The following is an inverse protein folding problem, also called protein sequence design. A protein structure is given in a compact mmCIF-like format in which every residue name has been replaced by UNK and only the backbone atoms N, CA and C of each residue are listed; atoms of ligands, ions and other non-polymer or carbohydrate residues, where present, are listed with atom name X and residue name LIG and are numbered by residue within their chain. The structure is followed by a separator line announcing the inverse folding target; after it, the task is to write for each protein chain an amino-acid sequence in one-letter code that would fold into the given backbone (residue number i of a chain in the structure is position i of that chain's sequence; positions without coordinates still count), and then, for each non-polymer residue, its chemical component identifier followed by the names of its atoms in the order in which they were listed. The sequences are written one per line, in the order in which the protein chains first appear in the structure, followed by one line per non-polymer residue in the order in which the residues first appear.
data_IF_132481506366
#
_entry.id   IF_132481506366
#
_cell.length_a   1.000
_cell.length_b   1.000
_cell.length_c   1.000
_cell.angle_alpha   90.00
_cell.angle_beta   90.00
_cell.angle_gamma   90.00
#
_symmetry.space_group_name_H-M   'P 1'
#
loop_
_entity.id
_entity.type
_entity.pdbx_description
1 polymer ?
#
# COMPACT_ATOMS: atom_id res chain seq x y z
N UNK A 1 -68.01 -24.14 33.29
CA UNK A 1 -67.56 -22.67 32.03
C UNK A 1 -66.08 -22.77 32.63
N UNK A 2 -65.48 -23.39 31.51
CA UNK A 2 -64.23 -24.16 31.54
C UNK A 2 -63.35 -22.82 30.18
N UNK A 3 -62.04 -22.70 30.48
CA UNK A 3 -60.83 -23.24 30.13
C UNK A 3 -59.61 -22.15 30.79
N UNK A 4 -58.44 -23.36 30.99
CA UNK A 4 -56.88 -22.98 30.26
C UNK A 4 -56.44 -21.90 31.72
N UNK A 5 -55.32 -22.18 32.44
CA UNK A 5 -53.69 -22.01 32.72
C UNK A 5 -53.39 -23.41 33.53
N UNK A 6 -52.48 -24.00 32.38
CA UNK A 6 -51.57 -25.41 33.16
C UNK A 6 -50.39 -24.40 33.05
N UNK A 7 -49.23 -24.36 34.34
CA UNK A 7 -48.54 -24.17 35.01
C UNK A 7 -47.31 -25.55 35.36
N UNK A 8 -46.17 -25.71 34.45
CA UNK A 8 -45.21 -27.40 34.60
C UNK A 8 -43.89 -26.60 35.45
N UNK A 9 -43.99 -27.12 36.68
CA UNK A 9 -42.89 -27.01 37.21
C UNK A 9 -41.71 -28.17 37.11
N UNK A 10 -40.27 -27.76 36.99
CA UNK A 10 -39.26 -28.59 36.16
C UNK A 10 -38.85 -29.66 36.89
N UNK A 11 -37.96 -30.52 36.41
CA UNK A 11 -36.79 -31.76 36.69
C UNK A 11 -35.90 -31.74 36.38
N UNK A 12 -34.91 -31.57 37.64
CA UNK A 12 -33.63 -31.98 37.31
C UNK A 12 -33.40 -33.19 38.11
N UNK A 13 -33.33 -34.25 36.98
CA UNK A 13 -32.64 -35.45 38.17
C UNK A 13 -31.64 -35.73 38.23
N UNK A 14 -30.71 -35.37 40.01
CA UNK A 14 -29.39 -35.43 40.01
C UNK A 14 -28.75 -36.92 39.59
N UNK A 15 -27.79 -37.15 38.32
CA UNK A 15 -26.84 -38.72 38.28
C UNK A 15 -26.00 -38.61 38.50
N UNK A 16 -24.85 -39.19 39.79
CA UNK A 16 -23.76 -39.03 40.39
C UNK A 16 -22.90 -39.71 39.89
N UNK A 17 -21.50 -39.18 39.22
CA UNK A 17 -20.62 -39.90 38.74
C UNK A 17 -19.91 -41.23 39.75
N UNK A 18 -19.95 -42.00 39.45
CA UNK A 18 -18.72 -42.66 40.02
C UNK A 18 -17.33 -42.73 39.59
N UNK A 19 -17.08 -41.89 40.89
CA UNK A 19 -15.30 -41.98 40.26
C UNK A 19 -14.73 -43.64 40.86
N UNK A 20 -14.41 -44.23 40.54
CA UNK A 20 -12.88 -45.26 40.60
C UNK A 20 -12.13 -44.54 40.56
N UNK A 21 -11.07 -44.27 41.01
CA UNK A 21 -9.98 -44.42 41.49
C UNK A 21 -9.17 -45.31 40.87
N UNK A 22 -8.53 -45.50 40.05
CA UNK A 22 -6.99 -46.59 39.97
C UNK A 22 -6.06 -45.48 39.56
N UNK A 23 -4.76 -45.77 40.80
CA UNK A 23 -3.53 -44.96 40.37
C UNK A 23 -2.85 -45.36 38.47
N UNK A 24 -2.44 -44.01 38.10
CA UNK A 24 -1.45 -43.75 37.15
C UNK A 24 -2.13 -44.15 35.91
N UNK A 25 -1.89 -43.39 34.86
CA UNK A 25 -1.69 -42.97 33.47
C UNK A 25 -3.78 -43.33 32.80
N UNK A 26 -3.98 -41.65 33.18
CA UNK A 26 -5.02 -41.62 31.57
C UNK A 26 -4.17 -40.32 30.61
N UNK A 27 -4.48 -41.57 29.62
CA UNK A 27 -4.37 -41.22 27.93
C UNK A 27 -5.41 -40.23 27.93
N UNK A 28 -5.37 -39.02 27.49
CA UNK A 28 -6.53 -38.50 27.00
C UNK A 28 -6.44 -38.79 25.66
N UNK A 29 -7.49 -39.13 24.80
CA UNK A 29 -7.45 -38.91 23.11
C UNK A 29 -7.26 -38.07 22.83
N UNK A 30 -6.07 -37.49 21.84
CA UNK A 30 -5.84 -36.42 21.43
C UNK A 30 -6.84 -35.73 20.06
N UNK A 31 -7.94 -35.77 20.51
CA UNK A 31 -9.39 -35.58 19.87
C UNK A 31 -10.20 -34.68 20.88
N UNK A 32 -9.89 -33.99 22.05
CA UNK A 32 -10.23 -32.84 22.66
C UNK A 32 -9.79 -32.02 22.72
N UNK A 33 -8.48 -31.84 22.99
CA UNK A 33 -8.04 -30.43 23.50
C UNK A 33 -7.79 -29.09 22.15
N UNK A 34 -9.24 -28.90 21.68
CA UNK A 34 -9.50 -27.39 20.88
C UNK A 34 -9.49 -26.29 22.00
N UNK A 35 -7.89 -25.89 22.02
CA UNK A 35 -8.00 -24.76 23.10
C UNK A 35 -9.06 -23.51 22.16
N UNK A 36 -9.87 -23.30 22.41
CA UNK A 36 -10.73 -22.22 21.76
C UNK A 36 -10.34 -20.85 21.77
N UNK A 37 -9.04 -20.74 21.57
CA UNK A 37 -8.17 -20.02 21.10
C UNK A 37 -8.74 -18.95 19.73
N UNK A 38 -9.92 -18.39 19.85
CA UNK A 38 -10.27 -17.56 18.65
C UNK A 38 -9.16 -17.32 17.74
N UNK A 39 -9.06 -17.89 16.43
CA UNK A 39 -8.03 -17.67 15.19
C UNK A 39 -7.87 -16.15 14.98
N UNK A 40 -6.47 -15.49 15.56
CA UNK A 40 -6.81 -13.87 14.99
C UNK A 40 -6.99 -13.51 13.59
N UNK A 41 -8.78 -13.08 13.76
CA UNK A 41 -8.70 -12.01 12.15
C UNK A 41 -7.78 -11.81 11.52
N UNK A 42 -8.15 -11.08 10.38
CA UNK A 42 -7.01 -10.09 9.49
C UNK A 42 -7.09 -8.70 10.42
N UNK A 43 -5.79 -8.62 10.97
CA UNK A 43 -5.83 -7.21 11.11
C UNK A 43 -5.82 -6.32 9.69
N UNK A 44 -6.38 -5.07 10.08
CA UNK A 44 -6.85 -3.78 8.52
C UNK A 44 -5.87 -2.97 9.21
N UNK A 45 -4.70 -2.85 8.02
CA UNK A 45 -3.68 -1.87 7.81
C UNK A 45 -4.06 -0.70 6.80
N UNK A 46 -4.16 0.20 7.35
CA UNK A 46 -4.18 1.52 5.86
C UNK A 46 -2.83 1.84 5.50
N UNK A 47 -2.60 1.28 4.50
CA UNK A 47 -1.54 1.67 3.83
C UNK A 47 -1.40 2.62 2.54
N UNK A 48 -0.91 3.94 2.97
CA UNK A 48 -0.76 5.20 1.70
C UNK A 48 0.02 4.61 0.73
N UNK A 49 -0.64 3.85 -0.80
CA UNK A 49 0.53 3.43 -1.57
C UNK A 49 0.67 4.73 -2.90
N UNK A 50 1.93 5.17 -2.92
CA UNK A 50 2.01 6.21 -4.17
C UNK A 50 1.65 5.75 -5.67
N UNK A 51 0.39 6.29 -6.03
CA UNK A 51 0.11 5.98 -7.20
C UNK A 51 0.92 7.01 -8.69
N UNK A 52 1.05 7.92 -8.48
CA UNK A 52 2.24 8.87 -9.47
C UNK A 52 3.07 9.84 -8.83
N UNK A 53 4.04 10.32 -9.84
CA UNK A 53 4.38 11.62 -8.78
C UNK A 53 5.08 11.97 -10.21
N UNK A 54 4.90 13.39 -10.60
CA UNK A 54 5.08 13.74 -12.18
C UNK A 54 4.93 15.59 -11.84
N UNK A 55 6.33 16.11 -13.17
CA UNK A 55 6.73 17.31 -13.21
C UNK A 55 6.43 18.04 -14.26
N UNK A 56 5.89 18.86 -14.11
CA UNK A 56 5.67 19.79 -15.22
C UNK A 56 5.55 21.39 -15.27
N UNK A 57 6.37 22.45 -15.99
CA UNK A 57 6.61 23.73 -16.32
C UNK A 57 5.55 24.44 -16.35
N UNK A 58 5.60 25.67 -15.93
CA UNK A 58 4.49 26.30 -16.08
C UNK A 58 5.01 27.98 -16.35
N UNK A 59 4.24 28.43 -18.06
CA UNK A 59 5.44 29.78 -17.94
C UNK A 59 4.20 30.86 -17.60
N UNK A 60 4.25 31.99 -17.01
CA UNK A 60 3.40 32.77 -16.59
C UNK A 60 3.88 34.49 -16.73
N UNK A 61 3.43 34.90 -18.39
CA UNK A 61 3.63 36.12 -18.93
C UNK A 61 3.42 37.19 -18.23
N UNK A 62 3.62 38.01 -18.00
CA UNK A 62 2.30 38.87 -17.38
C UNK A 62 3.43 40.76 -17.91
N UNK A 63 2.24 41.55 -18.06
CA UNK A 63 3.09 43.26 -17.88
C UNK A 63 2.41 43.89 -16.57
N UNK A 64 3.85 44.38 -15.95
CA UNK A 64 3.56 44.91 -14.63
C UNK A 64 3.82 46.41 -15.16
N UNK A 65 3.10 47.69 -14.14
CA UNK A 65 2.79 49.30 -14.87
C UNK A 65 3.28 49.44 -13.16
N UNK A 66 4.18 50.90 -13.59
CA UNK A 66 4.73 51.23 -12.72
C UNK A 66 3.16 52.14 -11.73
N UNK A 67 3.15 52.28 -10.97
CA UNK A 67 1.79 53.14 -10.16
C UNK A 67 2.24 55.09 -9.76
N UNK A 68 0.58 55.22 -10.22
CA UNK A 68 1.28 56.39 -10.84
C UNK A 68 1.98 57.49 -9.79
N UNK A 69 2.14 57.00 -8.16
CA UNK A 69 2.82 57.70 -7.53
C UNK A 69 4.07 57.56 -7.34
N UNK A 70 4.63 57.04 -8.02
CA UNK A 70 5.72 57.01 -8.39
C UNK A 70 6.91 57.17 -9.81
N UNK A 71 8.02 57.36 -9.83
CA UNK A 71 8.34 58.09 -10.74
C UNK A 71 8.85 57.05 -12.11
N UNK A 72 9.38 57.59 -13.17
CA UNK A 72 9.52 56.69 -14.06
C UNK A 72 10.22 55.74 -14.30
N UNK A 73 10.90 54.85 -15.44
CA UNK A 73 11.98 53.98 -15.15
C UNK A 73 12.56 54.26 -15.75
N UNK A 74 14.17 54.60 -15.67
CA UNK A 74 15.59 55.01 -16.18
C UNK A 74 15.81 53.50 -16.18
N UNK A 75 16.63 52.53 -15.59
CA UNK A 75 16.72 51.82 -15.44
C UNK A 75 16.37 50.21 -15.01
N UNK A 76 15.34 48.85 -15.18
CA UNK A 76 15.42 48.03 -14.14
C UNK A 76 16.47 47.21 -13.48
N UNK A 77 16.69 47.12 -12.29
CA UNK A 77 17.72 46.89 -11.50
C UNK A 77 17.64 45.21 -11.31
N UNK A 78 16.74 44.76 -10.42
CA UNK A 78 16.25 43.27 -10.94
C UNK A 78 14.87 42.99 -10.66
N UNK A 79 14.35 41.97 -10.90
CA UNK A 79 13.02 41.25 -10.95
C UNK A 79 13.09 39.94 -10.35
N UNK A 80 12.49 39.44 -9.13
CA UNK A 80 12.64 38.43 -8.33
C UNK A 80 10.82 38.04 -7.96
N UNK A 81 10.60 37.35 -7.87
CA UNK A 81 9.49 36.35 -7.15
C UNK A 81 10.21 36.45 -5.96
N UNK A 82 8.71 37.19 -4.79
CA UNK A 82 9.10 37.61 -3.52
C UNK A 82 8.75 35.98 -2.64
N UNK A 83 6.95 35.82 -3.38
CA UNK A 83 6.32 34.97 -2.40
C UNK A 83 5.83 33.53 -3.27
N UNK A 84 5.66 32.72 -3.55
CA UNK A 84 5.13 31.64 -4.00
C UNK A 84 4.57 30.55 -3.18
N UNK A 85 3.17 30.46 -3.26
CA UNK A 85 2.52 29.73 -2.58
C UNK A 85 1.14 29.03 -3.09
N UNK A 86 0.68 28.01 -3.12
CA UNK A 86 0.02 26.49 -3.71
C UNK A 86 -0.80 26.59 -2.77
N UNK A 87 -2.27 27.64 -3.21
CA UNK A 87 -3.47 27.89 -2.77
C UNK A 87 -4.64 26.07 -2.62
N UNK A 88 -4.41 25.68 -3.63
CA UNK A 88 -5.27 24.52 -4.26
C UNK A 88 -5.04 23.28 -4.60
N UNK A 89 -4.83 21.65 -4.55
CA UNK A 89 -4.50 20.70 -5.12
C UNK A 89 -6.15 20.16 -5.27
N UNK A 90 -6.38 19.94 -6.50
CA UNK A 90 -7.50 19.19 -6.43
C UNK A 90 -7.04 18.11 -7.58
N UNK A 91 -7.80 16.81 -7.40
CA UNK A 91 -7.16 15.43 -7.94
C UNK A 91 -8.68 15.38 -9.12
N UNK A 92 -8.49 14.82 -10.26
CA UNK A 92 -9.75 14.57 -10.78
C UNK A 92 -8.88 13.58 -11.74
N UNK A 93 -9.61 12.55 -12.71
CA UNK A 93 -9.55 11.49 -13.55
C UNK A 93 -8.60 11.80 -14.47
N UNK A 94 -7.21 11.08 -14.05
CA UNK A 94 -5.64 11.06 -14.83
C UNK A 94 -5.65 12.28 -14.47
N UNK A 95 -5.85 13.34 -14.11
CA UNK A 95 -4.62 14.52 -13.41
C UNK A 95 -4.96 15.01 -12.29
N UNK A 96 -3.97 15.98 -11.88
CA UNK A 96 -3.78 16.95 -10.48
C UNK A 96 -3.88 18.38 -11.24
N UNK A 97 -4.64 18.95 -10.68
CA UNK A 97 -4.92 20.45 -10.82
C UNK A 97 -4.43 21.12 -9.36
N UNK A 98 -3.46 22.06 -10.25
CA UNK A 98 -2.26 22.67 -8.90
C UNK A 98 -2.62 24.12 -9.03
N UNK A 99 -3.09 24.90 -7.97
CA UNK A 99 -3.60 26.83 -7.77
C UNK A 99 -2.72 27.15 -7.18
N UNK A 100 -2.12 28.11 -7.44
CA UNK A 100 -1.48 29.41 -6.79
C UNK A 100 -1.38 30.82 -6.83
N UNK A 101 -0.82 31.18 -5.95
CA UNK A 101 -0.64 32.66 -6.31
C UNK A 101 0.58 33.09 -6.34
N UNK A 102 1.30 33.95 -7.14
CA UNK A 102 2.59 34.84 -6.22
C UNK A 102 2.52 36.00 -6.33
N UNK A 103 3.85 36.20 -5.52
CA UNK A 103 3.97 37.97 -5.85
C UNK A 103 5.64 38.34 -6.12
N UNK A 104 5.48 39.58 -7.29
CA UNK A 104 6.89 39.65 -8.26
C UNK A 104 6.84 41.16 -7.65
N UNK A 105 8.26 41.24 -7.70
CA UNK A 105 8.87 42.42 -6.91
C UNK A 105 9.41 43.37 -8.30
N UNK A 106 9.46 44.35 -8.96
CA UNK A 106 10.75 44.89 -9.72
C UNK A 106 11.52 45.60 -9.02
N UNK A 107 12.66 45.99 -8.96
CA UNK A 107 13.61 47.46 -8.92
C UNK A 107 14.02 47.97 -9.32
N UNK A 108 14.48 48.84 -9.66
CA UNK A 108 14.50 49.80 -10.43
C UNK A 108 15.04 51.05 -10.00
N UNK A 109 16.03 52.11 -11.46
CA UNK A 109 16.69 53.13 -10.73
C UNK A 109 15.69 54.19 -11.42
N UNK A 110 14.67 54.81 -10.88
CA UNK A 110 13.98 56.13 -11.13
C UNK A 110 14.64 57.22 -12.11
N UNK A 111 14.54 57.41 -13.67
CA UNK A 111 14.63 58.98 -14.13
C UNK A 111 14.28 60.43 -13.43
N UNK A 112 15.32 60.33 -12.54
CA UNK A 112 15.27 61.80 -11.76
C UNK A 112 16.75 61.95 -11.65
N UNK A 113 17.06 63.73 -11.25
CA UNK A 113 18.17 63.76 -11.41
C UNK A 113 19.50 62.99 -10.22
N UNK A 114 18.74 62.76 -9.14
CA UNK A 114 19.33 61.85 -8.00
C UNK A 114 19.23 60.55 -8.23
N UNK A 115 18.62 60.13 -9.25
CA UNK A 115 18.69 58.78 -9.85
C UNK A 115 18.21 57.42 -8.40
N UNK A 116 17.48 57.66 -7.51
CA UNK A 116 17.16 57.12 -6.43
C UNK A 116 16.62 55.42 -7.01
N UNK A 117 16.60 54.84 -6.22
CA UNK A 117 16.15 53.16 -6.47
C UNK A 117 14.94 53.08 -5.63
N UNK A 118 14.04 52.55 -6.35
CA UNK A 118 12.36 52.22 -6.21
C UNK A 118 11.98 50.96 -6.45
N UNK A 119 11.35 50.48 -5.58
CA UNK A 119 10.31 49.22 -6.23
C UNK A 119 8.68 49.40 -6.19
N UNK A 120 8.57 48.27 -7.25
CA UNK A 120 6.73 48.12 -6.85
C UNK A 120 6.80 47.10 -6.98
N UNK A 121 5.74 46.23 -6.70
CA UNK A 121 5.40 44.97 -6.97
C UNK A 121 4.08 44.59 -6.94
N UNK A 122 3.18 43.23 -7.42
CA UNK A 122 2.12 42.91 -7.59
C UNK A 122 2.11 41.75 -7.18
N UNK A 123 1.37 41.48 -6.51
CA UNK A 123 0.39 40.32 -5.23
C UNK A 123 -0.58 39.49 -5.77
N UNK A 124 -0.81 38.33 -5.43
CA UNK A 124 -1.64 37.63 -5.96
C UNK A 124 -1.91 37.05 -7.28
N UNK A 125 -0.81 37.21 -8.26
CA UNK A 125 -0.93 36.71 -9.76
C UNK A 125 -0.97 35.11 -9.39
N UNK A 126 -2.60 35.09 -10.10
CA UNK A 126 -2.82 33.42 -9.83
C UNK A 126 -2.29 32.60 -11.39
N UNK A 127 -2.19 31.57 -10.51
CA UNK A 127 -1.38 30.50 -11.97
C UNK A 127 -2.02 29.36 -11.26
N UNK A 128 -2.31 28.31 -12.69
CA UNK A 128 -2.80 27.10 -12.91
C UNK A 128 -1.94 26.24 -13.19
N UNK A 129 -2.04 24.91 -13.17
CA UNK A 129 -1.05 23.93 -13.52
C UNK A 129 -1.82 22.62 -14.00
N UNK A 130 -1.89 21.98 -14.79
CA UNK A 130 -2.73 20.74 -15.12
C UNK A 130 -1.29 19.76 -15.08
N UNK A 131 -1.32 18.70 -14.48
CA UNK A 131 -0.59 17.16 -14.60
C UNK A 131 -1.09 16.14 -14.98
N UNK A 132 -0.56 15.52 -15.40
CA UNK A 132 -1.17 14.21 -16.00
C UNK A 132 -0.67 13.32 -15.25
N UNK A 133 -1.34 12.39 -14.33
CA UNK A 133 -0.80 11.30 -13.42
C UNK A 133 -2.12 10.34 -13.19
N UNK A 134 -1.60 9.19 -15.07
CA UNK A 134 -2.36 8.19 -15.14
C UNK A 134 -3.18 7.58 -13.78
N UNK A 135 -4.23 7.24 -14.04
CA UNK A 135 -5.02 6.39 -12.89
C UNK A 135 -5.73 7.23 -12.00
N UNK A 136 -5.26 8.56 -11.84
CA UNK A 136 -6.23 9.20 -10.54
C UNK A 136 -7.17 9.19 -10.39
N UNK A 137 -8.15 9.38 -9.47
CA UNK A 137 -8.98 9.46 -9.19
C UNK A 137 -9.58 10.53 -8.35
N UNK A 138 -10.60 11.50 -8.10
CA UNK A 138 -11.75 12.11 -6.98
C UNK A 138 -11.62 11.12 -5.62
N UNK A 139 -11.31 11.99 -4.71
CA UNK A 139 -10.76 11.25 -3.33
C UNK A 139 -9.58 11.00 -3.26
N UNK A 140 -8.66 10.75 -4.48
CA UNK A 140 -7.06 10.20 -3.95
C UNK A 140 -6.44 11.22 -2.97
N UNK A 141 -5.81 11.17 -2.46
CA UNK A 141 -4.90 12.41 -1.65
C UNK A 141 -3.95 12.84 -2.41
N UNK A 142 -3.82 13.98 -2.64
CA UNK A 142 -2.48 14.83 -3.59
C UNK A 142 -1.71 15.81 -2.83
N UNK A 143 -0.52 15.46 -3.43
CA UNK A 143 0.19 16.85 -2.40
C UNK A 143 1.53 17.26 -3.81
N UNK A 144 1.65 18.60 -3.70
CA UNK A 144 2.15 19.32 -4.96
C UNK A 144 3.27 20.48 -4.08
N UNK A 145 4.52 20.75 -4.81
CA UNK A 145 5.56 21.74 -4.69
C UNK A 145 5.30 22.43 -5.99
N UNK A 146 5.85 23.74 -5.50
CA UNK A 146 5.98 24.50 -6.69
C UNK A 146 7.41 25.14 -6.51
N UNK A 147 8.65 25.81 -7.61
CA UNK A 147 9.47 26.58 -7.30
C UNK A 147 9.60 27.12 -8.54
N UNK A 148 10.11 28.18 -8.32
CA UNK A 148 10.62 29.09 -9.25
C UNK A 148 11.90 29.15 -9.78
N UNK A 149 12.10 28.16 -11.49
CA UNK A 149 13.22 27.87 -12.44
C UNK A 149 13.93 29.20 -13.06
N UNK A 150 13.38 30.05 -13.30
CA UNK A 150 13.44 31.16 -14.50
C UNK A 150 12.39 32.37 -14.52
N UNK A 151 13.24 33.42 -14.08
CA UNK A 151 12.44 34.84 -14.29
C UNK A 151 13.35 35.79 -15.07
N UNK A 152 12.72 36.34 -16.45
CA UNK A 152 13.31 37.04 -16.89
C UNK A 152 12.60 38.17 -17.60
N UNK A 153 12.80 39.48 -17.62
CA UNK A 153 12.22 40.41 -17.70
C UNK A 153 12.63 41.00 -19.52
N UNK A 154 11.27 41.83 -20.28
CA UNK A 154 12.24 43.23 -21.47
C UNK A 154 11.34 44.39 -20.90
N UNK A 155 12.53 44.96 -21.02
CA UNK A 155 12.06 46.60 -20.52
C UNK A 155 12.56 47.73 -22.17
N UNK A 156 11.29 48.15 -22.65
CA UNK A 156 11.57 49.12 -23.75
C UNK A 156 11.61 50.18 -23.46
N UNK A 157 12.38 50.97 -22.68
CA UNK A 157 12.48 52.26 -22.46
C UNK A 157 11.98 53.45 -23.79
N UNK A 158 12.39 53.02 -24.68
CA UNK A 158 11.75 54.23 -25.72
C UNK A 158 10.17 53.66 -26.34
N UNK A 159 9.63 53.10 -26.03
CA UNK A 159 8.23 53.00 -26.38
C UNK A 159 7.54 53.21 -24.36
N UNK A 160 7.52 52.60 -23.95
CA UNK A 160 6.99 52.47 -22.42
C UNK A 160 8.03 52.30 -21.22
N UNK A 161 8.02 53.97 -20.73
CA UNK A 161 8.95 54.03 -19.52
C UNK A 161 8.40 53.70 -18.21
N UNK A 162 7.18 52.91 -18.26
CA UNK A 162 6.13 52.57 -17.03
C UNK A 162 5.77 51.49 -16.95
N UNK A 163 6.02 50.26 -18.61
CA UNK A 163 6.10 48.77 -18.42
C UNK A 163 7.02 48.28 -18.79
N UNK A 164 7.23 47.17 -17.57
CA UNK A 164 8.23 45.68 -17.72
C UNK A 164 7.06 45.03 -18.04
N UNK A 165 7.81 44.20 -19.39
CA UNK A 165 7.14 42.52 -19.25
C UNK A 165 7.78 41.59 -18.69
N UNK A 166 7.37 40.54 -17.76
CA UNK A 166 8.25 39.72 -16.97
C UNK A 166 7.33 38.40 -17.44
N UNK A 167 8.25 37.22 -17.68
CA UNK A 167 8.07 35.78 -17.86
C UNK A 167 8.81 35.03 -17.00
N UNK A 168 8.18 34.39 -16.18
CA UNK A 168 8.08 33.52 -15.04
C UNK A 168 8.01 32.30 -15.39
N UNK A 169 8.97 31.58 -14.98
CA UNK A 169 9.27 29.44 -15.32
C UNK A 169 9.33 28.98 -14.24
N UNK A 170 7.74 28.38 -13.31
CA UNK A 170 7.25 27.65 -12.56
C UNK A 170 7.87 26.39 -13.12
N UNK A 171 8.36 25.58 -11.83
CA UNK A 171 8.51 24.04 -11.96
C UNK A 171 7.88 23.70 -10.59
N UNK A 172 6.56 22.83 -11.27
CA UNK A 172 5.32 22.02 -10.52
C UNK A 172 5.35 21.06 -10.15
N UNK A 173 5.77 20.32 -9.60
CA UNK A 173 5.64 18.92 -8.90
C UNK A 173 4.54 18.28 -8.01
N UNK A 174 3.73 17.34 -8.75
CA UNK A 174 2.40 16.35 -7.63
C UNK A 174 2.55 15.16 -7.59
N UNK A 175 2.35 14.91 -6.22
CA UNK A 175 2.38 13.77 -5.96
C UNK A 175 0.86 12.90 -5.56
N UNK A 176 0.40 11.89 -6.16
CA UNK A 176 -0.70 11.46 -5.58
C UNK A 176 -0.58 9.97 -5.12
N UNK A 177 -1.02 9.84 -4.05
CA UNK A 177 -1.09 8.93 -2.74
C UNK A 177 -2.98 7.93 -2.83
N UNK A 178 -2.51 6.72 -2.73
CA UNK A 178 -3.94 6.07 -2.56
C UNK A 178 -4.03 5.50 -1.29
N UNK A 179 -4.89 5.60 -0.66
CA UNK A 179 -5.01 4.64 0.76
C UNK A 179 -5.55 3.18 0.82
N UNK A 180 -5.04 2.43 1.30
CA UNK A 180 -5.18 0.99 0.66
C UNK A 180 -5.83 0.17 1.86
N UNK A 181 -6.47 -0.39 2.68
CA UNK A 181 -6.33 -1.82 3.39
C UNK A 181 -5.74 -2.99 2.89
N UNK A 182 -4.95 -3.25 3.59
CA UNK A 182 -4.56 -4.19 4.01
C UNK A 182 -4.78 -5.30 4.87
N UNK A 183 -5.32 -6.27 4.84
CA UNK A 183 -5.32 -7.33 6.06
C UNK A 183 -4.16 -8.18 5.94
N UNK A 184 -3.35 -8.08 7.12
CA UNK A 184 -2.14 -8.65 7.70
C UNK A 184 -2.64 -9.97 8.82
N UNK A 185 -1.99 -10.82 7.98
CA UNK A 185 -2.74 -11.86 9.46
C UNK A 185 -1.22 -12.38 10.21
N UNK A 186 -1.73 -12.46 11.31
CA UNK A 186 -0.94 -12.24 12.66
C UNK A 186 -0.62 -14.28 12.31
N UNK A 187 0.49 -14.40 12.19
CA UNK A 187 0.85 -16.17 11.96
C UNK A 187 0.70 -16.59 13.01
N UNK A 188 -0.24 -17.17 13.97
CA UNK A 188 0.07 -17.56 15.12
C UNK A 188 1.35 -18.39 15.40
N UNK A 189 1.71 -18.49 16.83
CA UNK A 189 2.61 -19.28 17.35
C UNK A 189 2.41 -20.55 16.72
N UNK A 190 3.04 -21.50 15.90
CA UNK A 190 2.73 -22.49 15.64
C UNK A 190 3.11 -23.79 17.49
N UNK A 191 2.18 -24.29 17.49
CA UNK A 191 2.06 -24.88 18.97
C UNK A 191 3.33 -26.01 18.66
N UNK A 192 3.58 -26.18 19.32
CA UNK A 192 4.94 -26.92 19.39
C UNK A 192 4.24 -28.84 19.37
N UNK A 193 4.01 -29.45 18.24
CA UNK A 193 3.62 -30.22 18.15
C UNK A 193 4.81 -31.25 18.89
N UNK A 194 4.30 -31.82 20.46
CA UNK A 194 4.56 -32.92 21.48
C UNK A 194 6.44 -33.39 21.39
N UNK A 195 6.87 -32.54 22.46
CA UNK A 195 8.18 -33.30 22.87
C UNK A 195 7.95 -35.03 22.78
N UNK A 196 8.96 -35.27 21.96
CA UNK A 196 9.33 -36.65 22.62
C UNK A 196 10.09 -36.83 23.81
N UNK A 197 9.36 -37.23 24.10
CA UNK A 197 9.82 -37.79 25.67
C UNK A 197 10.82 -38.98 25.37
N UNK A 198 12.45 -38.57 25.09
CA UNK A 198 13.28 -39.36 25.08
C UNK A 198 12.81 -40.72 26.63
N UNK A 199 12.08 -41.81 26.91
CA UNK A 199 12.46 -42.44 27.96
C UNK A 199 13.95 -43.07 27.73
N UNK A 200 14.78 -42.56 27.86
CA UNK A 200 15.34 -43.76 28.52
C UNK A 200 15.32 -44.16 30.10
N UNK A 201 14.89 -45.46 29.86
CA UNK A 201 14.71 -46.46 30.99
C UNK A 201 16.11 -46.38 31.21
N UNK A 202 16.18 -46.46 32.17
CA UNK A 202 17.18 -46.87 32.86
C UNK A 202 16.99 -47.94 34.08
N UNK A 203 16.06 -48.69 33.50
CA UNK A 203 15.44 -49.99 34.26
C UNK A 203 16.38 -50.91 33.67
N UNK A 204 17.19 -51.55 34.55
CA UNK A 204 18.05 -52.76 34.29
C UNK A 204 16.88 -53.78 34.65
N UNK A 205 16.75 -54.72 33.46
CA UNK A 205 15.78 -55.65 33.04
C UNK A 205 17.32 -57.14 33.39
N UNK A 206 17.33 -57.62 34.41
CA UNK A 206 18.14 -58.87 34.67
C UNK A 206 18.41 -59.62 33.60
N UNK A 207 19.24 -60.11 33.10
CA UNK A 207 19.42 -61.28 32.24
C UNK A 207 18.96 -62.58 32.83
N UNK A 208 17.64 -63.33 32.78
CA UNK A 208 17.20 -64.69 33.36
C UNK A 208 18.40 -65.40 33.07
N UNK A 209 18.59 -66.51 33.69
CA UNK A 209 19.48 -68.09 33.71
C UNK A 209 18.68 -68.35 32.67
N UNK A 210 19.32 -68.72 32.33
CA UNK A 210 19.26 -69.87 30.57
C UNK A 210 20.55 -69.70 30.28
N UNK A 211 21.41 -71.00 29.95
CA UNK A 211 22.56 -71.46 29.90
C UNK A 211 22.65 -71.99 28.55
N UNK A 212 23.46 -72.05 27.93
CA UNK A 212 24.26 -72.93 26.70
C UNK A 212 23.69 -72.61 25.38
N UNK A 213 24.80 -72.69 24.46
CA UNK A 213 24.84 -73.44 22.68
C UNK A 213 24.00 -71.28 21.89
N UNK A 214 25.08 -71.07 21.65
CA UNK A 214 25.55 -70.27 19.96
C UNK A 214 24.11 -70.59 19.02
N UNK A 215 23.63 -69.01 18.60
CA UNK A 215 23.65 -68.92 17.05
C UNK A 215 24.28 -67.64 16.61
N UNK A 216 24.77 -67.39 15.60
CA UNK A 216 25.00 -66.23 14.85
C UNK A 216 23.84 -65.35 13.88
N UNK A 217 24.48 -64.26 13.94
CA UNK A 217 23.74 -63.46 12.89
C UNK A 217 23.97 -63.95 11.67
N UNK A 218 22.82 -63.80 11.19
CA UNK A 218 22.89 -63.67 9.69
C UNK A 218 21.22 -63.62 9.01
N UNK A 219 20.50 -62.32 8.45
CA UNK A 219 19.82 -62.61 7.09
C UNK A 219 18.48 -63.47 7.17
N UNK A 220 17.16 -62.51 6.85
CA UNK A 220 17.00 -62.36 5.55
C UNK A 220 15.57 -61.44 5.58
N UNK A 221 15.64 -60.30 4.69
CA UNK A 221 14.83 -60.22 3.58
C UNK A 221 13.25 -59.25 4.39
N UNK A 222 13.10 -58.16 3.18
CA UNK A 222 11.90 -57.43 3.53
C UNK A 222 11.79 -56.22 3.11
N UNK A 223 12.45 -55.16 2.07
CA UNK A 223 11.75 -54.37 1.50
C UNK A 223 12.48 -52.63 1.85
N UNK A 224 13.28 -52.38 0.41
CA UNK A 224 13.35 -50.56 0.63
C UNK A 224 11.89 -49.51 0.70
N UNK A 225 11.76 -48.74 1.57
CA UNK A 225 10.78 -48.30 1.69
C UNK A 225 11.90 -46.60 1.36
N UNK A 226 12.06 -45.43 0.48
CA UNK A 226 12.48 -44.46 0.76
C UNK A 226 11.83 -43.49 0.57
N UNK A 227 12.12 -43.23 2.19
CA UNK A 227 11.18 -42.04 3.21
C UNK A 227 12.18 -40.77 2.44
N UNK A 228 12.11 -39.71 1.78
CA UNK A 228 12.37 -38.64 1.61
C UNK A 228 11.77 -37.37 3.00
N UNK A 229 12.21 -37.63 4.05
CA UNK A 229 11.04 -36.75 5.17
C UNK A 229 12.13 -35.10 5.00
N UNK A 230 11.42 -34.35 4.50
CA UNK A 230 11.87 -33.20 4.46
C UNK A 230 12.68 -32.54 5.87
N UNK A 231 13.83 -32.37 5.25
CA UNK A 231 14.55 -32.03 6.41
C UNK A 231 14.12 -30.83 7.29
N UNK A 232 12.96 -30.62 8.21
CA UNK A 232 12.68 -29.29 9.35
C UNK A 232 14.08 -28.93 9.48
N UNK A 233 14.65 -27.56 8.62
CA UNK A 233 14.93 -26.77 9.26
C UNK A 233 14.48 -25.69 10.23
N UNK A 234 15.49 -26.15 11.68
CA UNK A 234 15.16 -25.02 12.03
C UNK A 234 15.76 -24.06 12.39
N UNK A 235 14.61 -22.48 12.16
CA UNK A 235 14.94 -21.21 11.67
C UNK A 235 14.97 -20.94 12.89
N UNK A 236 16.45 -20.81 14.26
CA UNK A 236 16.21 -19.70 14.98
C UNK A 236 16.43 -18.52 14.86
N UNK A 237 15.81 -17.68 14.43
CA UNK A 237 16.25 -15.95 14.08
C UNK A 237 15.00 -15.11 14.56
N UNK A 238 15.21 -14.07 15.33
CA UNK A 238 14.15 -13.22 15.44
C UNK A 238 13.09 -13.14 14.04
N UNK A 239 12.09 -13.73 13.98
CA UNK A 239 11.06 -13.33 13.02
C UNK A 239 10.65 -11.90 12.35
N UNK A 240 10.96 -11.47 11.73
CA UNK A 240 10.70 -10.23 11.17
C UNK A 240 9.70 -9.88 10.46
N UNK A 241 8.09 -9.34 10.87
CA UNK A 241 7.20 -9.70 9.89
C UNK A 241 7.65 -9.32 8.45
N UNK A 242 7.31 -10.53 7.22
CA UNK A 242 7.46 -9.97 6.25
C UNK A 242 6.51 -9.76 5.59
N UNK A 243 5.82 -8.50 5.54
CA UNK A 243 4.19 -8.17 4.43
C UNK A 243 5.00 -8.33 3.03
N UNK A 244 4.36 -9.27 2.60
CA UNK A 244 4.46 -9.62 0.80
C UNK A 244 4.61 -10.88 0.40
N UNK A 245 3.75 -12.17 1.20
CA UNK A 245 3.62 -13.64 0.74
C UNK A 245 2.32 -13.24 -0.36
N UNK A 246 2.51 -13.71 -1.23
CA UNK A 246 1.71 -13.60 -2.64
C UNK A 246 0.31 -14.70 -2.04
N UNK A 247 -0.29 -14.37 -1.75
CA UNK A 247 -1.92 -15.24 -0.99
C UNK A 247 -2.40 -15.88 -2.49
N UNK A 248 -2.82 -16.95 -2.70
CA UNK A 248 -3.84 -17.79 -3.45
C UNK A 248 -4.94 -17.18 -3.73
N UNK A 249 -5.07 -16.20 -5.17
CA UNK A 249 -6.85 -16.09 -5.43
C UNK A 249 -7.56 -16.43 -6.23
N UNK A 250 -8.83 -16.57 -5.89
CA UNK A 250 -9.11 -17.34 -7.19
C UNK A 250 -10.64 -16.55 -7.76
N UNK A 251 -10.83 -15.87 -8.49
CA UNK A 251 -11.96 -15.04 -9.44
C UNK A 251 -12.19 -14.23 -10.47
N UNK A 252 -12.89 -13.25 -10.54
CA UNK A 252 -13.24 -12.45 -11.68
C UNK A 252 -13.18 -11.03 -11.59
N UNK A 253 -12.66 -10.23 -12.01
CA UNK A 253 -12.48 -9.05 -11.55
C UNK A 253 -12.78 -7.96 -12.86
N UNK A 254 -13.65 -6.71 -13.03
CA UNK A 254 -13.91 -6.00 -13.56
C UNK A 254 -13.38 -4.65 -13.85
N UNK A 255 -12.42 -3.88 -14.72
CA UNK A 255 -11.98 -2.91 -14.95
C UNK A 255 -12.64 -2.26 -14.76
N UNK A 256 -12.56 -0.81 -13.21
CA UNK A 256 -13.54 0.46 -13.56
C UNK A 256 -12.98 1.83 -14.24
N UNK A 257 -11.18 1.63 -14.17
CA UNK A 257 -10.93 2.88 -15.06
C UNK A 257 -11.27 3.03 -16.46
N UNK A 258 -11.04 4.48 -17.16
CA UNK A 258 -10.99 4.43 -18.77
C UNK A 258 -10.08 3.52 -19.39
N UNK A 259 -8.45 3.74 -18.53
CA UNK A 259 -7.24 2.67 -19.01
C UNK A 259 -6.18 2.74 -18.24
N UNK A 260 -6.12 1.00 -17.61
CA UNK A 260 -5.50 0.75 -16.34
C UNK A 260 -4.41 0.34 -17.18
N UNK A 261 -3.14 0.45 -16.34
CA UNK A 261 -2.21 -0.33 -16.78
C UNK A 261 -1.59 -1.59 -15.92
N UNK A 262 -1.33 -3.06 -16.57
CA UNK A 262 -1.09 -4.14 -16.40
C UNK A 262 0.16 -4.26 -16.04
N UNK A 263 1.04 -4.18 -15.11
CA UNK A 263 2.38 -4.08 -15.00
C UNK A 263 2.63 -5.49 -14.36
N UNK A 264 3.91 -5.60 -14.44
CA UNK A 264 5.28 -7.31 -14.19
C UNK A 264 5.31 -7.58 -12.75
N UNK A 265 4.72 -6.58 -11.64
CA UNK A 265 4.89 -6.96 -10.50
C UNK A 265 3.41 -6.02 -9.03
N UNK A 266 3.80 -6.91 -8.17
CA UNK A 266 2.77 -5.67 -6.99
C UNK A 266 3.12 -4.76 -6.87
N UNK A 267 2.71 -3.08 -7.84
CA UNK A 267 3.39 -2.13 -7.16
C UNK A 267 3.39 -0.83 -8.31
N UNK A 268 3.47 0.33 -8.16
CA UNK A 268 3.76 1.29 -9.28
C UNK A 268 5.07 1.68 -9.88
N UNK A 269 5.93 0.79 -8.91
CA UNK A 269 7.16 0.87 -9.43
C UNK A 269 7.73 -0.42 -10.79
N UNK A 270 6.75 -1.10 -10.63
CA UNK A 270 6.86 -2.14 -11.74
C UNK A 270 6.47 -1.27 -13.14
N UNK A 271 7.02 -2.59 -14.10
CA UNK A 271 7.37 -1.91 -15.71
C UNK A 271 5.48 -2.37 -15.66
N UNK A 272 4.88 -1.14 -17.24
CA UNK A 272 3.63 -1.87 -17.44
C UNK A 272 4.33 -2.62 -18.70
N UNK A 273 3.28 -3.98 -18.54
CA UNK A 273 3.12 -4.88 -19.72
C UNK A 273 2.28 -4.16 -20.51
N UNK A 274 0.98 -4.26 -20.49
CA UNK A 274 0.24 -3.51 -21.41
C UNK A 274 -1.03 -2.98 -20.20
N UNK A 275 -1.80 -2.33 -21.13
CA UNK A 275 -3.10 -1.31 -20.83
C UNK A 275 -4.06 -1.61 -20.68
N UNK A 276 -5.33 -1.86 -20.49
CA UNK A 276 -6.29 -2.26 -20.62
C UNK A 276 -7.59 -1.52 -20.27
N UNK A 277 -9.10 -1.58 -21.07
CA UNK A 277 -10.01 -0.21 -21.00
C UNK A 277 -10.98 -0.78 -20.02
N UNK A 278 -11.24 -0.01 -19.64
CA UNK A 278 -13.15 0.07 -18.54
C UNK A 278 -13.81 -0.94 -19.20
N UNK A 279 -14.55 -1.93 -18.47
CA UNK A 279 -15.39 -2.93 -18.55
C UNK A 279 -14.69 -4.50 -19.06
N UNK A 280 -13.30 -4.28 -19.60
CA UNK A 280 -12.04 -5.62 -19.47
C UNK A 280 -12.69 -6.60 -18.32
N UNK A 281 -12.91 -7.68 -18.07
CA UNK A 281 -12.72 -8.94 -17.34
C UNK A 281 -11.69 -9.72 -17.48
N UNK A 282 -11.57 -9.69 -15.94
CA UNK A 282 -10.04 -10.49 -16.30
C UNK A 282 -10.21 -11.77 -14.72
N UNK A 283 -9.16 -12.33 -14.99
CA UNK A 283 -9.45 -13.84 -13.97
C UNK A 283 -8.09 -13.65 -12.70
N UNK A 284 -8.65 -13.44 -11.63
CA UNK A 284 -7.47 -13.58 -10.72
C UNK A 284 -6.89 -14.76 -10.21
N UNK A 285 -5.89 -14.86 -10.13
CA UNK A 285 -4.67 -16.17 -9.42
C UNK A 285 -4.08 -15.72 -8.60
N UNK A 286 -3.38 -14.56 -7.46
CA UNK A 286 -3.00 -14.55 -6.75
C UNK A 286 -3.01 -13.20 -6.56
N UNK A 287 -3.13 -12.41 -5.08
CA UNK A 287 -3.55 -11.27 -4.58
C UNK A 287 -2.04 -10.97 -3.77
N UNK A 288 -1.30 -10.01 -3.66
CA UNK A 288 -0.25 -9.45 -3.02
C UNK A 288 -0.48 -7.98 -2.92
N UNK A 289 -0.20 -7.53 -1.58
CA UNK A 289 0.27 -5.67 -1.35
C UNK A 289 -1.16 -4.92 -1.74
N UNK A 290 -2.21 -5.66 -2.42
CA UNK A 290 -3.52 -4.82 -2.74
C UNK A 290 -3.40 -4.95 -3.93
N UNK A 291 -2.65 -5.76 -4.67
CA UNK A 291 -2.53 -6.17 -6.21
C UNK A 291 -3.13 -7.51 -6.26
N UNK A 292 -3.81 -7.50 -7.46
CA UNK A 292 -4.14 -8.65 -8.01
C UNK A 292 -3.26 -9.31 -9.22
N UNK A 293 -2.97 -10.10 -9.42
CA UNK A 293 -2.08 -10.99 -10.42
C UNK A 293 -3.53 -11.74 -11.21
N UNK A 294 -3.62 -10.98 -12.57
CA UNK A 294 -4.54 -11.37 -13.22
C UNK A 294 -4.06 -12.02 -14.80
N UNK A 295 -5.06 -12.81 -15.11
CA UNK A 295 -4.71 -13.46 -16.64
C UNK A 295 -5.74 -12.30 -17.25
N UNK A 296 -5.07 -11.81 -18.58
CA UNK A 296 -6.10 -11.48 -19.78
C UNK A 296 -6.74 -12.20 -20.31
N UNK A 297 -7.88 -11.79 -21.58
CA UNK A 297 -8.66 -12.54 -22.11
C UNK A 297 -8.43 -13.60 -23.18
N UNK A 298 -6.73 -12.95 -23.43
CA UNK A 298 -5.94 -13.79 -24.50
C UNK A 298 -5.58 -15.00 -23.26
N UNK A 299 -5.76 -15.32 -22.71
CA UNK A 299 -5.31 -16.47 -21.73
C UNK A 299 -3.85 -17.07 -21.28
N UNK A 300 -3.11 -15.84 -21.70
CA UNK A 300 -1.22 -16.00 -21.94
C UNK A 300 -0.82 -14.89 -21.41
N UNK A 301 -1.06 -13.88 -21.23
CA UNK A 301 -0.53 -12.40 -20.80
C UNK A 301 -1.14 -12.58 -19.47
N UNK A 302 -0.14 -12.54 -18.13
CA UNK A 302 -0.49 -12.00 -16.86
C UNK A 302 0.29 -11.13 -16.68
N UNK A 303 -0.58 -10.67 -15.84
CA UNK A 303 0.66 -9.33 -15.14
C UNK A 303 -0.37 -8.95 -13.67
N UNK A 304 0.23 -7.81 -13.22
CA UNK A 304 -0.25 -7.27 -11.91
C UNK A 304 -1.56 -5.96 -12.16
N UNK A 305 -2.91 -6.17 -11.57
CA UNK A 305 -3.69 -4.82 -11.66
C UNK A 305 -3.64 -4.11 -9.88
N UNK A 306 -3.84 -2.96 -10.25
CA UNK A 306 -4.03 -2.30 -8.28
C UNK A 306 -5.68 -3.49 -8.34
N UNK A 307 -5.99 -3.33 -6.83
CA UNK A 307 -7.11 -4.00 -6.39
C UNK A 307 -8.33 -3.04 -6.20
N UNK A 308 -8.07 -1.28 -6.66
CA UNK A 308 -9.06 -0.23 -6.49
C UNK A 308 -8.98 0.08 -7.69
N UNK A 309 -8.58 -0.23 -9.10
CA UNK A 309 -9.00 -0.17 -10.47
C UNK A 309 -9.92 -1.19 -10.60
N UNK A 310 -10.13 -2.37 -10.11
CA UNK A 310 -11.43 -3.32 -10.12
C UNK A 310 -12.40 -3.08 -9.39
N UNK A 311 -13.54 -4.12 -10.26
CA UNK A 311 -14.42 -4.55 -8.82
C UNK A 311 -14.47 -5.92 -8.92
N UNK A 312 -14.46 -6.57 -8.00
CA UNK A 312 -14.46 -8.04 -7.46
C UNK A 312 -15.90 -8.62 -7.40
N UNK A 313 -16.10 -9.39 -8.20
CA UNK A 313 -17.64 -10.27 -9.23
C UNK A 313 -17.66 -11.42 -8.10
N UNK A 314 -16.65 -11.66 -7.66
CA UNK A 314 -16.79 -12.98 -6.95
C UNK A 314 -14.77 -12.92 -6.58
N UNK A 315 -14.52 -12.63 -5.48
CA UNK A 315 -12.83 -13.22 -4.90
C UNK A 315 -13.47 -13.64 -4.01
N UNK A 316 -12.39 -15.15 -3.81
CA UNK A 316 -12.93 -16.02 -2.59
C UNK A 316 -10.90 -16.27 -2.25
N UNK A 317 -10.59 -16.00 -0.94
CA UNK A 317 -9.53 -16.15 -0.06
C UNK A 317 -9.01 -17.30 0.05
N UNK A 318 -8.70 -18.36 -0.61
CA UNK A 318 -8.54 -19.49 0.15
C UNK A 318 -7.69 -19.25 1.41
N UNK A 319 -8.16 -19.41 2.60
CA UNK A 319 -7.52 -19.69 4.15
C UNK A 319 -6.11 -20.67 3.91
#
# INVERSE_FOLDING_TARGET
MDDKTRAASGSSNTSGVTTKTVAGVTTVDSAELECGCPEPGPETIEVEQVLGAEMAQRVVELDLFVPAQKPDIEQVVDVYVKELEINKVDVIPDKVIVRGELEVKVMYVADLPDQPVHAFEKRHIRWTRDIVIDGAEPEMKATADATVEFVDYDFHCHHDRRKVHITIVLKVWARVVTTTEMDVYALSPIDEIGVVGSTTSTDKVSASQFTDENVSAAETGGGNIAGFGEQNVIVTGPMTPTAGTATSATGTVTVTGNTVNIRSGPGTNFPVVTKVNKGTTLTVKEQAFGWYKVVLTDGTTTGWIASWLVNSTTVNAKG
#
